data_IF_140677001840
#
_entry.id   IF_140677001840
#
_cell.length_a   1.000
_cell.length_b   1.000
_cell.length_c   1.000
_cell.angle_alpha   90.00
_cell.angle_beta   90.00
_cell.angle_gamma   90.00
#
_symmetry.space_group_name_H-M   'P 1'
#
loop_
_entity.id
_entity.type
_entity.pdbx_description
1 polymer ?
#
# COMPACT_ATOMS: atom_id res chain seq x y z
N UNK A 1 4.06 16.26 12.83
CA UNK A 1 4.68 15.22 11.60
C UNK A 1 5.79 15.74 12.20
N UNK A 2 6.56 16.47 11.61
CA UNK A 2 8.28 16.87 11.78
C UNK A 2 8.56 16.54 13.40
N UNK A 3 8.09 16.67 14.42
CA UNK A 3 8.28 16.28 15.58
C UNK A 3 8.39 14.75 15.93
N UNK A 4 7.37 14.44 15.52
CA UNK A 4 7.28 12.88 15.36
C UNK A 4 8.09 12.06 14.66
N UNK A 5 8.72 12.62 13.67
CA UNK A 5 10.31 12.07 13.06
C UNK A 5 11.52 12.48 13.90
N UNK A 6 11.57 13.47 14.16
CA UNK A 6 12.64 13.73 15.23
C UNK A 6 13.07 13.02 16.46
N UNK A 7 11.48 12.68 17.46
CA UNK A 7 11.35 11.39 18.12
C UNK A 7 12.01 10.10 17.68
N UNK A 8 11.39 9.95 16.75
CA UNK A 8 11.67 8.42 16.00
C UNK A 8 13.33 8.15 15.51
N UNK A 9 13.60 9.39 15.40
CA UNK A 9 15.22 9.39 14.69
C UNK A 9 16.32 9.08 16.59
N UNK A 10 15.37 10.24 17.62
CA UNK A 10 16.05 9.75 19.37
C UNK A 10 15.91 8.36 19.62
N UNK A 11 14.96 7.90 19.41
CA UNK A 11 14.45 6.19 19.58
C UNK A 11 15.41 5.20 18.82
N UNK A 12 15.67 5.82 17.83
CA UNK A 12 16.86 4.82 16.71
C UNK A 12 18.27 5.37 17.63
N UNK A 13 18.47 6.12 17.61
CA UNK A 13 20.07 6.34 18.12
C UNK A 13 19.95 6.25 19.65
N UNK A 14 19.30 5.87 20.55
CA UNK A 14 19.41 4.76 21.55
C UNK A 14 19.26 3.33 21.31
N UNK A 15 18.79 2.68 20.25
CA UNK A 15 18.78 1.63 20.44
C UNK A 15 20.29 1.21 19.98
N UNK A 16 20.61 2.24 18.35
CA UNK A 16 21.93 1.72 18.19
C UNK A 16 23.04 2.23 19.13
N UNK A 17 22.83 3.33 20.18
CA UNK A 17 23.68 3.31 21.55
C UNK A 17 23.82 1.94 22.21
N UNK A 18 23.08 1.60 22.99
CA UNK A 18 22.54 0.16 23.54
C UNK A 18 23.02 -1.32 22.90
N UNK A 19 23.07 -1.03 21.54
CA UNK A 19 23.75 -1.79 20.58
C UNK A 19 25.61 -1.94 20.74
N UNK A 20 25.90 -0.82 20.87
CA UNK A 20 26.91 -0.42 20.92
C UNK A 20 27.94 -0.22 22.58
N UNK A 21 27.08 -0.32 23.25
CA UNK A 21 27.69 -0.66 24.32
C UNK A 21 27.27 -1.95 24.90
N UNK A 22 26.67 -2.91 24.02
CA UNK A 22 26.91 -4.49 24.20
C UNK A 22 27.29 -5.28 23.43
N UNK A 23 28.34 -4.26 23.02
CA UNK A 23 29.70 -4.95 21.83
C UNK A 23 28.35 -5.60 20.57
N UNK A 24 27.39 -5.28 20.63
CA UNK A 24 26.60 -6.07 19.65
C UNK A 24 26.25 -5.92 18.33
N UNK A 25 26.89 -4.65 17.97
CA UNK A 25 26.30 -3.37 16.97
C UNK A 25 27.38 -3.79 15.75
N UNK A 26 28.12 -4.81 15.92
CA UNK A 26 29.52 -5.11 14.74
C UNK A 26 28.35 -6.48 14.35
N UNK A 27 27.84 -6.92 14.42
CA UNK A 27 27.27 -8.09 14.63
C UNK A 27 26.03 -8.04 14.26
N UNK A 28 24.96 -7.28 13.98
CA UNK A 28 23.80 -6.82 14.07
C UNK A 28 23.46 -6.40 12.82
N UNK A 29 22.67 -6.64 11.75
CA UNK A 29 21.87 -6.51 11.02
C UNK A 29 20.67 -5.70 11.01
N UNK A 30 20.55 -4.68 10.67
CA UNK A 30 19.66 -3.62 10.97
C UNK A 30 18.45 -2.76 9.82
N UNK A 31 17.30 -3.37 10.12
CA UNK A 31 16.38 -2.67 9.07
C UNK A 31 15.77 -1.87 10.01
N UNK A 32 15.98 -0.26 9.20
CA UNK A 32 14.79 0.99 9.40
C UNK A 32 14.03 1.18 8.17
N UNK A 33 12.35 1.02 8.71
CA UNK A 33 11.65 1.15 7.62
C UNK A 33 10.34 1.40 8.44
N UNK A 34 9.42 2.28 7.63
CA UNK A 34 7.75 2.54 7.51
C UNK A 34 7.04 0.81 7.25
N UNK A 35 6.13 0.56 7.97
CA UNK A 35 5.54 -0.55 7.34
C UNK A 35 4.50 0.05 6.04
N UNK A 36 4.18 1.56 6.38
CA UNK A 36 3.03 2.32 5.28
C UNK A 36 3.52 3.92 5.60
N UNK A 37 2.64 4.36 4.62
CA UNK A 37 2.34 5.66 4.44
C UNK A 37 2.20 6.64 5.54
N UNK A 38 2.06 8.04 5.31
CA UNK A 38 2.04 8.88 6.41
C UNK A 38 0.32 8.60 6.64
N UNK A 39 -0.10 8.84 7.81
CA UNK A 39 -1.37 8.70 8.49
C UNK A 39 -2.58 10.06 7.74
N UNK A 40 -2.09 10.21 6.60
CA UNK A 40 -3.17 11.28 5.50
C UNK A 40 -3.82 10.85 4.37
N UNK A 41 -4.70 11.84 3.98
CA UNK A 41 -5.26 11.51 3.00
C UNK A 41 -3.79 10.64 1.60
N UNK A 42 -4.84 10.06 0.44
CA UNK A 42 -3.87 9.19 -0.30
C UNK A 42 -2.49 8.64 -0.14
N UNK A 43 -2.32 8.38 1.65
CA UNK A 43 -0.91 7.98 2.01
C UNK A 43 -1.72 6.64 2.63
N UNK A 44 -1.67 6.39 4.01
CA UNK A 44 -1.99 4.92 4.51
C UNK A 44 -3.04 4.39 4.09
N UNK A 45 -3.47 3.07 3.62
CA UNK A 45 -4.43 2.66 3.30
C UNK A 45 -4.30 2.62 1.54
N UNK A 46 -3.80 3.66 1.41
CA UNK A 46 -4.28 4.01 -0.53
C UNK A 46 -2.74 3.21 -1.37
N UNK A 47 -3.12 2.86 -2.44
CA UNK A 47 -2.03 2.05 -3.49
C UNK A 47 -1.22 3.25 -3.74
N UNK A 48 -1.45 4.83 -3.85
CA UNK A 48 -0.70 5.39 -4.57
C UNK A 48 0.47 5.42 -3.68
N UNK A 49 2.07 6.41 -4.48
CA UNK A 49 3.16 6.40 -4.23
C UNK A 49 3.60 7.07 -2.68
N UNK A 50 2.52 7.64 -2.17
CA UNK A 50 2.54 7.98 -0.92
C UNK A 50 1.91 6.80 0.66
N UNK A 51 1.19 6.03 -0.40
CA UNK A 51 0.68 5.02 1.04
C UNK A 51 1.65 4.34 0.65
N UNK A 52 1.91 3.32 -0.05
CA UNK A 52 3.28 2.25 -0.74
C UNK A 52 4.72 2.41 -0.81
N UNK A 53 4.87 3.45 -1.17
CA UNK A 53 6.73 3.84 -1.29
C UNK A 53 7.00 3.99 0.25
N UNK A 54 7.82 3.17 0.63
CA UNK A 54 8.18 3.55 2.00
C UNK A 54 9.51 3.90 2.26
N UNK A 55 9.95 4.46 2.99
CA UNK A 55 11.67 4.50 3.30
C UNK A 55 11.95 3.34 3.79
N UNK A 56 13.41 2.96 3.43
CA UNK A 56 13.77 1.72 4.19
C UNK A 56 16.04 1.68 3.95
N UNK A 57 16.72 1.65 5.22
CA UNK A 57 17.82 1.76 5.46
C UNK A 57 17.97 0.33 5.98
N UNK A 58 19.59 -0.57 5.42
CA UNK A 58 19.45 -0.99 6.37
C UNK A 58 21.02 -0.92 6.38
N UNK A 59 21.70 -1.42 7.31
CA UNK A 59 22.63 -1.15 8.00
C UNK A 59 23.33 -2.79 8.76
N UNK A 60 24.41 -2.89 8.63
CA UNK A 60 25.19 -3.88 9.44
C UNK A 60 26.16 -4.86 8.70
N UNK A 61 26.72 -5.94 9.02
CA UNK A 61 27.89 -6.95 8.41
C UNK A 61 27.62 -7.12 7.20
N UNK A 62 28.39 -7.03 6.19
CA UNK A 62 28.02 -6.79 4.94
C UNK A 62 27.46 -5.80 4.11
N UNK A 63 26.93 -4.97 4.79
CA UNK A 63 25.97 -3.89 3.83
C UNK A 63 27.55 -2.93 3.70
N UNK A 64 27.73 -2.40 2.55
CA UNK A 64 28.09 -1.06 1.83
C UNK A 64 27.97 0.16 2.54
N UNK A 65 28.31 0.86 2.85
CA UNK A 65 28.08 2.34 3.35
C UNK A 65 27.31 3.19 2.47
N UNK A 66 26.47 4.36 2.43
CA UNK A 66 26.29 5.34 1.53
C UNK A 66 26.10 4.74 0.03
N UNK A 67 25.04 3.66 0.11
CA UNK A 67 24.71 3.34 -1.20
C UNK A 67 23.58 3.87 -1.48
N UNK A 68 22.85 4.42 -2.19
CA UNK A 68 20.91 4.53 -2.38
C UNK A 68 20.81 3.72 -3.84
N UNK A 69 19.98 2.59 -3.04
CA UNK A 69 19.37 1.36 -3.97
C UNK A 69 18.48 2.03 -4.72
N UNK A 70 18.09 1.59 -6.37
CA UNK A 70 16.85 1.84 -7.01
C UNK A 70 16.27 1.14 -7.35
N UNK A 71 16.48 -0.15 -7.03
CA UNK A 71 15.58 -1.18 -7.58
C UNK A 71 14.68 -1.29 -6.75
N UNK A 72 13.17 -2.30 -7.80
CA UNK A 72 12.54 -2.46 -6.63
C UNK A 72 12.20 -3.54 -5.77
N UNK A 73 12.04 -2.96 -4.76
CA UNK A 73 12.04 -3.82 -2.92
C UNK A 73 10.89 -4.16 -2.84
N UNK A 74 10.10 -5.29 -2.59
CA UNK A 74 9.05 -5.61 -2.05
C UNK A 74 9.42 -6.07 -0.15
N UNK A 75 8.14 -5.49 0.66
CA UNK A 75 8.15 -5.82 1.85
C UNK A 75 8.50 -7.10 2.53
N UNK A 76 7.99 -7.85 1.39
CA UNK A 76 7.78 -9.56 1.74
C UNK A 76 9.32 -10.17 1.35
N UNK A 77 10.08 -9.38 0.65
CA UNK A 77 11.28 -9.26 0.61
C UNK A 77 13.02 -9.35 2.12
N UNK A 78 11.84 -8.21 3.29
CA UNK A 78 12.96 -8.58 4.63
C UNK A 78 12.90 -10.10 5.09
N UNK A 79 11.98 -10.69 5.24
CA UNK A 79 12.19 -11.89 6.05
C UNK A 79 13.04 -12.99 5.67
N UNK A 80 12.89 -13.47 4.22
CA UNK A 80 13.86 -14.01 3.56
C UNK A 80 15.59 -13.33 3.46
N UNK A 81 15.47 -11.71 3.44
CA UNK A 81 16.79 -11.73 3.85
C UNK A 81 17.96 -11.88 5.24
N UNK A 82 16.54 -11.60 6.11
CA UNK A 82 16.52 -11.65 7.83
C UNK A 82 17.57 -13.08 7.69
N UNK A 83 16.61 -13.96 7.74
CA UNK A 83 16.45 -15.82 7.52
C UNK A 83 18.11 -16.04 6.84
N UNK A 84 18.36 -15.32 5.15
CA UNK A 84 19.58 -15.90 5.06
C UNK A 84 20.74 -15.54 5.48
N UNK A 85 20.96 -13.88 6.19
CA UNK A 85 21.44 -13.24 7.33
C UNK A 85 21.81 -14.50 8.19
N UNK A 86 21.25 -14.91 9.03
CA UNK A 86 21.03 -15.96 9.99
C UNK A 86 21.63 -16.99 9.24
N UNK A 87 21.83 -17.11 8.33
CA UNK A 87 22.49 -19.01 8.03
C UNK A 87 21.48 -19.63 7.89
N UNK A 88 19.97 -19.54 7.92
CA UNK A 88 18.64 -20.15 8.36
C UNK A 88 18.23 -20.15 6.39
N UNK A 89 17.74 -20.99 6.06
CA UNK A 89 17.88 -21.48 4.45
C UNK A 89 15.97 -21.26 4.02
N UNK A 90 16.23 -20.54 3.32
CA UNK A 90 15.20 -19.29 3.11
C UNK A 90 14.04 -20.59 2.30
N UNK A 91 12.45 -21.09 3.44
CA UNK A 91 11.23 -21.97 3.09
C UNK A 91 10.99 -21.69 1.38
N UNK A 92 11.05 -22.69 0.79
CA UNK A 92 9.85 -22.94 -0.54
C UNK A 92 8.55 -21.72 -0.49
N UNK A 93 8.35 -21.61 0.50
CA UNK A 93 6.74 -21.05 -0.01
C UNK A 93 6.83 -19.91 -0.36
N UNK A 94 8.01 -19.38 0.89
CA UNK A 94 8.26 -17.82 0.74
C UNK A 94 8.42 -17.12 -0.95
N UNK A 95 7.71 -15.92 -1.35
CA UNK A 95 7.56 -15.31 -2.23
C UNK A 95 8.68 -14.20 -2.14
N UNK A 96 9.00 -13.87 -0.94
CA UNK A 96 9.84 -12.93 -1.16
C UNK A 96 11.66 -13.43 -1.29
N UNK A 97 12.65 -12.35 -2.32
CA UNK A 97 14.11 -12.68 -2.27
C UNK A 97 14.52 -12.14 -1.60
N UNK A 98 15.79 -13.02 -0.88
CA UNK A 98 16.87 -11.88 -0.53
C UNK A 98 17.44 -11.26 -1.14
N UNK A 99 17.14 -9.86 -1.30
CA UNK A 99 17.46 -8.56 -1.77
C UNK A 99 19.14 -8.38 -1.40
N UNK A 100 19.76 -8.65 -0.48
CA UNK A 100 20.83 -8.45 -0.06
C UNK A 100 22.22 -9.42 -0.24
N UNK A 101 21.41 -10.14 -1.25
CA UNK A 101 22.06 -11.47 -1.89
C UNK A 101 23.52 -10.89 -3.42
N UNK A 102 24.47 -11.11 -3.23
CA UNK A 102 25.01 -10.83 -4.23
C UNK A 102 25.05 -10.67 -5.61
N UNK A 103 24.14 -11.95 -6.06
CA UNK A 103 23.60 -12.16 -7.16
C UNK A 103 21.77 -12.42 -6.90
N UNK A 104 21.72 -11.15 -6.18
CA UNK A 104 20.29 -10.75 -6.57
C UNK A 104 19.84 -10.24 -7.79
N UNK A 105 18.71 -10.67 -8.34
CA UNK A 105 18.28 -10.09 -9.40
C UNK A 105 16.96 -9.07 -9.47
N UNK A 106 16.74 -7.67 -9.52
CA UNK A 106 15.96 -6.84 -9.09
C UNK A 106 14.87 -7.32 -9.84
N UNK A 107 13.89 -7.10 -8.61
CA UNK A 107 12.21 -6.87 -9.41
C UNK A 107 12.23 -6.19 -10.45
N UNK A 108 11.01 -6.46 -12.11
CA UNK A 108 10.89 -6.08 -13.02
C UNK A 108 9.58 -5.30 -12.49
N UNK A 109 9.01 -5.51 -11.56
CA UNK A 109 7.68 -4.73 -11.14
C UNK A 109 7.14 -5.66 -9.57
N UNK A 110 6.67 -4.66 -8.92
CA UNK A 110 6.34 -5.05 -7.46
C UNK A 110 4.53 -4.69 -7.42
N UNK A 111 3.55 -5.45 -6.79
CA UNK A 111 2.50 -5.46 -6.97
C UNK A 111 1.90 -5.27 -5.09
N UNK A 112 0.70 -4.99 -5.20
CA UNK A 112 0.34 -4.19 -3.87
C UNK A 112 -1.49 -4.30 -4.15
N UNK A 113 -1.92 -4.88 -2.97
CA UNK A 113 -3.49 -4.90 -2.83
C UNK A 113 -4.57 -4.11 -1.64
N UNK A 114 -5.58 -3.63 -2.03
CA UNK A 114 -6.01 -3.39 -1.03
C UNK A 114 -7.66 -3.87 -1.21
N UNK A 115 -7.72 -4.71 -0.15
CA UNK A 115 -9.47 -4.57 -0.36
C UNK A 115 -10.37 -4.46 0.63
N UNK A 116 -10.20 -4.60 2.08
CA UNK A 116 -10.99 -4.24 3.20
C UNK A 116 -10.10 -3.10 4.06
N UNK A 117 -10.39 -2.12 4.36
CA UNK A 117 -9.91 -1.46 5.94
C UNK A 117 -10.84 -1.04 6.94
N UNK A 118 -10.71 -1.77 8.45
CA UNK A 118 -11.68 -2.07 9.03
C UNK A 118 -13.41 -2.57 8.24
N UNK A 119 -14.01 -1.25 8.44
CA UNK A 119 -15.21 -1.41 7.84
C UNK A 119 -15.61 -1.06 6.56
N UNK A 120 -14.56 -0.06 5.86
CA UNK A 120 -14.80 0.36 4.95
C UNK A 120 -14.12 -0.89 3.69
N UNK A 121 -14.91 -0.68 2.67
CA UNK A 121 -15.07 -2.08 1.77
C UNK A 121 -14.17 -1.74 0.29
N UNK A 122 -13.31 -1.95 0.14
CA UNK A 122 -12.66 -1.81 -1.06
C UNK A 122 -12.45 -2.56 -1.99
N UNK A 123 -11.70 -2.30 -3.56
CA UNK A 123 -11.04 -3.44 -4.10
C UNK A 123 -10.16 -3.09 -5.15
N UNK A 124 -8.95 -2.90 -4.62
CA UNK A 124 -7.91 -2.19 -5.93
C UNK A 124 -6.68 -2.98 -5.67
N UNK A 125 -6.14 -3.03 -6.76
CA UNK A 125 -4.78 -4.05 -7.32
C UNK A 125 -3.88 -2.68 -8.21
N UNK A 126 -2.42 -2.92 -7.41
CA UNK A 126 -1.67 -2.12 -8.30
C UNK A 126 -0.08 -2.86 -8.77
N UNK A 127 0.37 -2.71 -10.07
CA UNK A 127 1.82 -2.59 -10.60
C UNK A 127 2.03 -1.93 -10.45
N UNK A 128 3.22 -1.95 -10.20
CA UNK A 128 4.75 -0.82 -9.80
C UNK A 128 5.88 -1.14 -10.56
N UNK A 129 6.20 -0.96 -12.00
CA UNK A 129 7.36 -0.88 -12.34
C UNK A 129 8.47 0.52 -12.03
N UNK A 130 9.82 0.15 -12.41
CA UNK A 130 11.02 1.50 -12.30
C UNK A 130 10.16 2.46 -12.78
N UNK A 131 8.67 3.11 -13.96
CA UNK A 131 8.81 3.81 -14.56
C UNK A 131 7.36 4.30 -14.19
N UNK A 132 6.54 3.39 -14.69
CA UNK A 132 5.25 3.15 -14.64
C UNK A 132 4.10 2.43 -13.32
N UNK A 133 2.97 3.48 -12.86
CA UNK A 133 2.06 2.93 -11.82
C UNK A 133 0.85 2.79 -12.71
N UNK A 134 0.28 1.41 -12.12
CA UNK A 134 -0.83 0.97 -13.03
C UNK A 134 -2.08 0.30 -12.11
N UNK A 135 -3.34 1.12 -11.70
CA UNK A 135 -3.76 0.79 -10.48
C UNK A 135 -5.47 0.03 -11.48
N UNK A 136 -5.96 -0.69 -11.38
CA UNK A 136 -7.40 -1.45 -11.16
C UNK A 136 -7.98 -0.91 -9.95
N UNK A 137 -9.40 -0.65 -10.34
CA UNK A 137 -10.49 -0.35 -9.19
C UNK A 137 -11.22 -1.30 -9.62
N UNK A 138 -11.57 -2.03 -8.70
CA UNK A 138 -12.94 -2.89 -9.35
C UNK A 138 -14.44 -2.23 -8.78
N UNK A 139 -14.31 -1.61 -7.75
CA UNK A 139 -15.45 -0.94 -6.86
C UNK A 139 -15.35 0.64 -7.38
N UNK A 140 -16.15 0.90 -9.11
CA UNK A 140 -15.73 2.08 -9.27
C UNK A 140 -17.24 3.16 -9.05
N UNK A 141 -17.97 2.38 -8.31
CA UNK A 141 -19.58 3.03 -7.85
C UNK A 141 -18.84 3.84 -6.77
N UNK A 142 -17.99 4.24 -6.13
CA UNK A 142 -17.93 4.81 -4.90
C UNK A 142 -16.62 5.44 -4.83
N UNK A 143 -16.33 6.44 -4.18
CA UNK A 143 -15.25 7.65 -4.05
C UNK A 143 -13.93 6.70 -3.44
N UNK A 144 -12.96 6.94 -3.73
CA UNK A 144 -11.99 7.23 -2.77
C UNK A 144 -12.00 6.91 -1.52
N UNK A 145 -12.19 8.47 -0.88
CA UNK A 145 -12.41 8.81 0.29
C UNK A 145 -13.84 8.34 0.59
N UNK A 146 -14.15 6.80 1.01
CA UNK A 146 -15.37 6.62 1.74
C UNK A 146 -15.61 6.79 3.49
N UNK A 147 -16.13 6.88 4.14
CA UNK A 147 -16.49 6.34 5.34
C UNK A 147 -15.41 5.79 6.25
N UNK A 148 -14.89 6.14 7.05
CA UNK A 148 -13.67 5.13 7.67
C UNK A 148 -13.37 6.09 8.99
N UNK A 149 -12.19 5.69 9.44
CA UNK A 149 -11.79 6.11 11.04
C UNK A 149 -11.29 7.35 10.63
N UNK A 150 -11.34 7.74 9.67
CA UNK A 150 -10.32 9.09 9.31
C UNK A 150 -11.38 10.32 9.50
N UNK A 151 -12.39 10.18 9.13
CA UNK A 151 -13.88 11.07 9.06
C UNK A 151 -13.86 11.72 10.45
N UNK A 152 -13.33 11.35 11.55
CA UNK A 152 -12.74 12.56 12.55
C UNK A 152 -11.96 13.40 13.03
N UNK A 153 -10.71 13.37 12.03
CA UNK A 153 -9.76 13.74 11.93
C UNK A 153 -10.21 15.21 11.46
N UNK A 154 -9.40 16.48 12.20
CA UNK A 154 -9.64 17.90 11.57
C UNK A 154 -9.20 18.25 10.32
N UNK A 155 -8.76 17.31 9.71
CA UNK A 155 -8.36 17.89 8.01
C UNK A 155 -9.43 17.53 7.34
N UNK A 156 -9.68 15.57 7.44
CA UNK A 156 -11.13 15.16 7.08
C UNK A 156 -12.15 16.16 7.20
N UNK A 157 -12.54 16.61 8.10
CA UNK A 157 -13.79 17.57 8.38
C UNK A 157 -13.69 18.81 7.39
N UNK A 158 -12.41 19.21 7.05
CA UNK A 158 -12.12 20.46 6.35
C UNK A 158 -12.34 19.80 4.83
N UNK A 159 -11.78 19.24 4.48
CA UNK A 159 -12.07 18.76 2.81
C UNK A 159 -13.42 18.27 2.90
N UNK A 160 -14.25 17.75 3.75
CA UNK A 160 -15.96 17.52 3.42
C UNK A 160 -16.15 18.82 3.68
N UNK A 161 -16.18 19.60 4.52
CA UNK A 161 -17.03 21.40 3.92
C UNK A 161 -16.73 21.81 2.89
N UNK A 162 -14.80 21.72 2.19
CA UNK A 162 -14.60 22.24 1.18
C UNK A 162 -15.49 21.19 0.09
N UNK A 163 -15.49 20.17 0.30
CA UNK A 163 -16.45 19.52 -1.07
C UNK A 163 -18.10 19.73 -1.11
N UNK A 164 -18.45 20.09 0.22
CA UNK A 164 -20.07 20.75 0.22
C UNK A 164 -20.01 22.01 0.06
N UNK A 165 -19.05 22.70 -0.27
CA UNK A 165 -19.37 24.12 -0.85
C UNK A 165 -18.62 24.19 -2.27
N UNK A 166 -17.86 23.41 -2.73
CA UNK A 166 -17.35 23.30 -3.96
C UNK A 166 -16.10 23.93 -4.50
N UNK A 167 -15.39 23.83 -3.02
CA UNK A 167 -14.14 24.83 -3.05
C UNK A 167 -12.79 23.43 -3.24
N UNK A 168 -13.17 22.40 -3.50
CA UNK A 168 -11.89 21.66 -3.94
C UNK A 168 -11.38 22.07 -5.66
N UNK A 169 -10.13 21.74 -5.67
CA UNK A 169 -9.33 21.69 -6.72
C UNK A 169 -9.27 20.47 -7.89
N UNK A 170 -9.03 20.48 -8.70
CA UNK A 170 -9.26 18.97 -9.87
C UNK A 170 -8.34 17.75 -9.11
N UNK A 171 -7.32 18.51 -8.37
CA UNK A 171 -6.29 17.38 -7.83
C UNK A 171 -6.88 16.91 -6.42
N UNK A 172 -7.45 17.30 -5.60
CA UNK A 172 -8.94 17.25 -4.57
C UNK A 172 -9.52 16.11 -5.13
N UNK A 173 -10.53 16.31 -6.13
CA UNK A 173 -11.29 15.95 -6.62
C UNK A 173 -11.52 14.59 -7.41
N UNK A 174 -10.07 14.21 -7.66
CA UNK A 174 -9.55 13.02 -7.97
C UNK A 174 -10.11 11.65 -6.63
N UNK A 175 -9.83 12.38 -5.30
CA UNK A 175 -9.28 11.48 -4.29
C UNK A 175 -10.87 11.14 -3.47
N UNK A 176 -11.34 12.89 -3.33
CA UNK A 176 -12.91 13.27 -2.83
C UNK A 176 -14.23 12.87 -4.31
N UNK A 177 -13.95 13.29 -5.30
CA UNK A 177 -15.11 13.24 -6.13
C UNK A 177 -15.91 11.59 -5.65
N UNK A 178 -17.24 11.74 -6.72
CA UNK A 178 -17.86 10.80 -6.30
C UNK A 178 -17.70 9.50 -6.45
N UNK A 179 -16.82 9.26 -7.99
CA UNK A 179 -16.41 7.76 -8.45
C UNK A 179 -14.72 8.02 -8.62
N UNK A 180 -14.62 6.60 -8.93
CA UNK A 180 -13.34 6.29 -9.18
C UNK A 180 -13.14 6.17 -10.81
N UNK A 181 -12.12 6.45 -11.49
CA UNK A 181 -12.12 5.42 -12.58
C UNK A 181 -11.55 3.98 -12.97
N UNK A 182 -11.75 3.02 -13.51
CA UNK A 182 -11.79 1.91 -13.48
C UNK A 182 -10.29 1.54 -13.54
N UNK A 183 -9.53 2.35 -14.11
CA UNK A 183 -8.28 1.83 -14.41
C UNK A 183 -7.57 3.43 -14.49
N UNK A 184 -6.38 3.07 -13.72
CA UNK A 184 -5.03 4.58 -13.50
C UNK A 184 -4.07 4.08 -14.12
N UNK A 185 -3.14 5.04 -15.06
CA UNK A 185 -1.64 5.05 -15.82
C UNK A 185 -1.11 6.30 -14.81
N UNK A 186 0.16 6.12 -14.21
CA UNK A 186 0.74 6.85 -14.06
C UNK A 186 2.04 7.29 -14.06
N UNK A 187 2.77 8.14 -14.81
CA UNK A 187 4.07 8.30 -15.25
C UNK A 187 5.23 8.72 -13.92
N UNK A 188 5.52 8.08 -13.34
CA UNK A 188 6.16 8.37 -12.14
C UNK A 188 7.38 9.20 -11.80
N UNK A 189 7.97 9.01 -13.37
CA UNK A 189 9.25 9.95 -13.79
C UNK A 189 8.95 11.23 -13.72
N UNK A 190 7.62 11.30 -14.73
CA UNK A 190 7.30 13.04 -15.06
C UNK A 190 5.87 13.67 -13.56
N UNK A 191 5.63 12.14 -13.19
CA UNK A 191 4.19 12.89 -12.01
C UNK A 191 4.30 12.16 -11.16
N UNK A 192 5.54 12.24 -10.03
CA UNK A 192 5.51 11.56 -9.24
C UNK A 192 4.05 11.67 -8.18
N UNK A 193 3.42 12.48 -8.26
CA UNK A 193 2.48 12.97 -7.24
C UNK A 193 1.36 12.25 -7.82
N UNK A 194 1.18 11.30 -9.04
CA UNK A 194 0.04 10.81 -9.69
C UNK A 194 -1.20 12.11 -9.57
N UNK A 195 -1.34 12.75 -10.29
CA UNK A 195 -1.91 13.32 -10.32
C UNK A 195 -2.66 13.32 -11.83
N UNK A 196 -2.10 13.02 -12.83
CA UNK A 196 -2.72 13.14 -14.23
C UNK A 196 -2.66 11.71 -14.38
N UNK A 197 -3.65 10.65 -14.30
CA UNK A 197 -4.38 9.66 -15.06
C UNK A 197 -4.00 9.62 -16.62
N UNK A 198 -3.12 8.76 -16.89
CA UNK A 198 -3.00 8.70 -18.14
C UNK A 198 -3.17 7.33 -18.97
N UNK A 199 -4.46 6.64 -18.57
CA UNK A 199 -5.19 5.39 -18.80
C UNK A 199 -5.95 5.84 -19.84
N UNK A 200 -6.57 6.94 -20.27
CA UNK A 200 -7.15 6.82 -21.60
C UNK A 200 -6.25 7.53 -22.54
N UNK A 201 -5.45 7.97 -22.30
CA UNK A 201 -4.34 9.16 -23.54
C UNK A 201 -3.15 7.92 -24.68
N UNK A 202 -4.12 7.95 -25.79
CA UNK A 202 -3.23 7.33 -26.78
C UNK A 202 -2.11 7.05 -26.86
N UNK A 203 -0.97 7.74 -26.30
CA UNK A 203 0.56 7.97 -26.21
C UNK A 203 0.80 6.88 -25.05
N UNK A 204 -0.05 6.58 -24.52
CA UNK A 204 0.93 5.54 -23.05
C UNK A 204 -0.38 3.89 -22.98
N UNK A 205 -0.93 4.35 -24.38
CA UNK A 205 -1.32 2.71 -25.11
C UNK A 205 -0.47 0.82 -24.58
N UNK A 206 0.08 1.20 -24.90
CA UNK A 206 2.15 0.28 -25.34
C UNK A 206 1.73 0.11 -23.77
N UNK A 207 1.94 0.91 -22.47
CA UNK A 207 2.45 0.96 -21.02
C UNK A 207 0.59 0.29 -20.85
N UNK A 208 0.03 0.73 -21.23
CA UNK A 208 -0.79 0.80 -20.12
C UNK A 208 -1.28 -1.27 -20.36
N UNK A 209 -1.51 -1.40 -21.63
CA UNK A 209 -1.53 -3.26 -22.04
C UNK A 209 -0.58 -3.53 -21.22
N UNK A 210 0.68 -3.61 -21.03
CA UNK A 210 1.64 -3.90 -20.63
C UNK A 210 1.47 -4.58 -19.20
N UNK A 211 0.86 -3.52 -18.73
CA UNK A 211 0.70 -3.80 -16.86
C UNK A 211 -0.52 -4.41 -16.73
N UNK A 212 -1.26 -3.75 -17.65
CA UNK A 212 -2.73 -4.84 -17.52
C UNK A 212 -2.67 -6.46 -17.89
N UNK A 213 -1.62 -6.38 -18.91
CA UNK A 213 -0.95 -7.83 -18.88
C UNK A 213 0.03 -8.19 -17.29
N UNK A 214 0.99 -7.76 -17.20
CA UNK A 214 1.61 -7.96 -16.00
C UNK A 214 0.38 -8.50 -14.60
N UNK A 215 -0.41 -7.26 -14.47
CA UNK A 215 -1.57 -7.48 -13.42
C UNK A 215 -1.94 -8.76 -13.84
N UNK A 216 -2.67 -8.92 -15.07
CA UNK A 216 -3.31 -10.58 -15.03
C UNK A 216 -2.51 -11.62 -14.99
N UNK A 217 -1.39 -11.50 -15.07
CA UNK A 217 -0.53 -12.95 -15.20
C UNK A 217 0.25 -13.06 -13.79
N UNK A 218 -0.11 -11.74 -12.69
CA UNK A 218 0.31 -12.08 -11.20
C UNK A 218 -1.33 -12.49 -10.70
N UNK A 219 -2.33 -11.89 -10.93
CA UNK A 219 -3.24 -12.12 -10.31
C UNK A 219 -3.80 -14.08 -10.80
N UNK A 220 -3.43 -14.42 -11.95
CA UNK A 220 -3.64 -16.23 -12.41
C UNK A 220 -2.68 -16.67 -11.57
N UNK A 221 -1.18 -16.12 -10.96
CA UNK A 221 -0.21 -17.09 -10.80
C UNK A 221 -0.30 -17.38 -9.36
N UNK A 222 -1.10 -16.39 -8.40
CA UNK A 222 -0.87 -16.08 -6.82
C UNK A 222 -2.48 -16.71 -6.92
N UNK A 223 -3.06 -17.13 -8.03
CA UNK A 223 -4.92 -16.79 -7.35
C UNK A 223 -5.40 -16.11 -6.40
N UNK A 224 -5.22 -14.76 -6.90
CA UNK A 224 -5.52 -13.57 -6.11
C UNK A 224 -7.06 -14.03 -6.50
N UNK A 225 -7.82 -13.09 -5.64
CA UNK A 225 -9.72 -12.87 -5.19
C UNK A 225 -9.71 -11.48 -5.45
N UNK A 226 -9.17 -10.57 -5.55
CA UNK A 226 -9.60 -9.07 -5.14
C UNK A 226 -10.37 -8.87 -5.91
N UNK A 227 -10.79 -9.33 -7.20
CA UNK A 227 -11.95 -8.80 -8.19
C UNK A 227 -13.49 -10.08 -7.36
N UNK A 228 -13.27 -10.83 -6.54
CA UNK A 228 -14.34 -10.88 -5.91
C UNK A 228 -14.97 -10.81 -4.50
N UNK A 229 -16.21 -10.78 -4.38
CA UNK A 229 -16.60 -9.97 -2.74
C UNK A 229 -16.32 -10.73 -1.86
N UNK A 230 -16.10 -10.57 -0.41
CA UNK A 230 -15.43 -10.77 0.76
C UNK A 230 -16.61 -12.11 0.87
N UNK A 231 -16.19 -12.89 1.92
CA UNK A 231 -17.34 -13.94 2.25
C UNK A 231 -18.22 -13.53 3.17
N UNK A 232 -19.31 -14.17 3.27
CA UNK A 232 -20.58 -13.78 4.04
C UNK A 232 -19.78 -13.89 5.66
N UNK A 233 -18.83 -14.48 5.87
CA UNK A 233 -18.33 -14.99 7.46
C UNK A 233 -17.57 -14.06 7.17
N UNK A 234 -16.53 -13.15 6.37
CA UNK A 234 -15.87 -12.30 6.94
C UNK A 234 -16.76 -11.07 7.16
N UNK A 235 -17.63 -10.72 5.94
CA UNK A 235 -18.81 -9.27 6.47
C UNK A 235 -19.53 -9.74 7.50
N UNK A 236 -19.98 -10.59 8.06
CA UNK A 236 -20.60 -10.62 9.45
C UNK A 236 -19.30 -10.82 10.82
N UNK A 237 -18.33 -10.96 10.56
CA UNK A 237 -17.65 -10.75 11.55
C UNK A 237 -17.28 -9.00 11.53
N UNK A 238 -17.23 -8.32 10.55
CA UNK A 238 -16.94 -6.90 10.52
C UNK A 238 -18.21 -6.35 10.62
N UNK A 239 -19.50 -6.30 10.50
CA UNK A 239 -20.63 -6.17 11.25
C UNK A 239 -20.89 -6.52 12.61
N UNK A 240 -20.84 -7.56 12.79
CA UNK A 240 -20.42 -7.55 14.31
C UNK A 240 -19.86 -6.76 15.13
N UNK A 241 -18.85 -6.13 14.86
CA UNK A 241 -17.45 -5.76 15.31
C UNK A 241 -18.18 -4.46 15.24
N UNK A 242 -18.41 -3.88 14.25
CA UNK A 242 -18.28 -2.09 13.67
C UNK A 242 -19.64 -1.87 13.62
N UNK A 243 -20.80 -2.23 13.65
CA UNK A 243 -22.31 -2.39 13.59
C UNK A 243 -22.63 -1.34 12.31
N UNK A 244 -23.10 -0.11 12.90
CA UNK A 244 -23.73 0.54 11.86
C UNK A 244 -22.92 1.71 10.95
N UNK A 245 -21.50 1.80 11.54
CA UNK A 245 -20.23 2.37 10.63
C UNK A 245 -20.14 1.43 9.39
N UNK A 246 -20.37 -0.19 9.56
CA UNK A 246 -20.71 -1.02 7.76
C UNK A 246 -21.68 -0.31 7.17
N UNK A 247 -21.53 0.67 6.36
CA UNK A 247 -22.22 1.22 5.37
C UNK A 247 -22.28 1.01 3.88
N UNK A 248 -21.04 -0.08 3.44
CA UNK A 248 -21.06 -0.32 1.97
C UNK A 248 -21.98 -1.05 1.42
N UNK A 249 -22.67 -1.53 0.65
CA UNK A 249 -23.70 -2.12 -0.04
C UNK A 249 -23.59 -3.32 0.52
N UNK A 250 -22.83 -4.16 0.26
CA UNK A 250 -21.91 -5.58 0.25
C UNK A 250 -22.67 -5.58 1.65
N UNK A 251 -22.85 -5.22 2.71
CA UNK A 251 -23.31 -5.45 4.24
C UNK A 251 -24.76 -5.97 4.46
N UNK A 252 -25.36 -5.09 3.23
CA UNK A 252 -26.63 -5.03 3.02
C UNK A 252 -27.26 -6.58 2.64
N UNK A 253 -26.31 -7.41 2.30
CA UNK A 253 -26.62 -8.77 1.79
C UNK A 253 -26.62 -9.84 2.99
N UNK A 254 -26.06 -9.32 3.78
CA UNK A 254 -25.58 -9.99 5.47
C UNK A 254 -26.89 -9.44 6.64
N UNK A 255 -26.82 -8.42 6.69
CA UNK A 255 -28.05 -7.70 7.06
C UNK A 255 -29.40 -8.83 6.83
N UNK A 256 -29.29 -8.71 5.68
CA UNK A 256 -30.43 -9.26 5.20
C UNK A 256 -30.57 -10.89 5.82
N UNK A 257 -29.52 -11.53 5.48
CA UNK A 257 -29.58 -12.93 6.16
C UNK A 257 -29.78 -12.88 7.84
N UNK A 258 -28.98 -11.94 8.77
CA UNK A 258 -29.43 -11.82 10.19
C UNK A 258 -30.96 -11.53 10.48
N UNK A 259 -31.95 -10.97 9.58
CA UNK A 259 -33.63 -10.73 9.34
C UNK A 259 -34.29 -11.94 9.23
N UNK A 260 -33.45 -12.85 8.59
CA UNK A 260 -34.68 -14.22 8.39
C UNK A 260 -34.24 -15.02 9.51
N UNK A 261 -32.81 -15.53 10.53
CA UNK A 261 -32.68 -15.71 11.29
C UNK A 261 -33.61 -15.85 12.96
N UNK A 262 -33.94 -14.20 12.69
CA UNK A 262 -34.70 -14.35 13.61
C UNK A 262 -36.40 -14.10 13.43
#
# INVERSE_FOLDING_TARGET
HYDCLLKTDEQVGEIIAALKRGGLYENTLIFCFSDHGYKLHRHKQFLYEGGIQMPMMVAGPGIKPKQVRKDLISGIDIAPACLAAAGIKIPKHMEGANFLAKDYQPRKFVVAARDRCDFTIERIRTVVTPRYKYLRNYLTDRPFMQPSYKDNWPVSKKFREMMAKREMNEAQLIFFGSKKAPEELYDLANDPHEIRNLANDPKHRKALAQHRKLLANWIKETGDKGQTTESDAGLLAALKRWGDKCVNPEYDRVRALLKKKN
#
